data_IF_580853246297
#
_entry.id   IF_580853246297
#
_cell.length_a   1.000
_cell.length_b   1.000
_cell.length_c   1.000
_cell.angle_alpha   90.00
_cell.angle_beta   90.00
_cell.angle_gamma   90.00
#
_symmetry.space_group_name_H-M   'P 1'
#
loop_
_entity.id
_entity.type
_entity.pdbx_description
1 polymer ?
#
# COMPACT_ATOMS: atom_id res chain seq x y z
N UNK A 1 -32.77 -43.31 1.29
CA UNK A 1 -32.54 -42.89 2.64
C UNK A 1 -31.59 -41.78 2.82
N UNK A 2 -31.13 -40.82 2.73
CA UNK A 2 -29.66 -39.63 3.02
C UNK A 2 -30.12 -39.04 4.18
N UNK A 3 -29.62 -39.67 5.39
CA UNK A 3 -29.89 -38.66 6.77
C UNK A 3 -29.22 -37.53 6.49
N UNK A 4 -29.73 -36.13 6.61
CA UNK A 4 -29.31 -35.12 6.76
C UNK A 4 -28.35 -35.06 8.30
N UNK A 5 -27.60 -34.92 8.27
CA UNK A 5 -27.14 -34.82 9.68
C UNK A 5 -26.84 -33.08 9.94
N UNK A 6 -28.10 -33.00 10.79
CA UNK A 6 -27.52 -31.50 11.41
C UNK A 6 -26.35 -31.18 12.39
N UNK A 7 -25.64 -30.13 11.65
CA UNK A 7 -24.30 -30.50 12.34
C UNK A 7 -24.10 -29.84 13.48
N UNK A 8 -25.04 -29.10 13.85
CA UNK A 8 -25.07 -28.37 15.56
C UNK A 8 -23.97 -27.32 15.38
N UNK A 9 -23.75 -26.55 14.30
CA UNK A 9 -22.60 -25.86 14.37
C UNK A 9 -23.38 -24.30 14.42
N UNK A 10 -23.33 -23.55 15.38
CA UNK A 10 -23.65 -21.98 15.31
C UNK A 10 -22.16 -21.10 15.22
N UNK A 11 -22.94 -19.98 14.53
CA UNK A 11 -22.20 -19.05 14.00
C UNK A 11 -22.16 -17.48 14.53
N UNK A 12 -21.03 -17.16 14.62
CA UNK A 12 -20.71 -15.83 15.72
C UNK A 12 -20.03 -15.05 13.86
N UNK A 13 -20.96 -14.02 14.28
CA UNK A 13 -20.66 -12.79 13.03
C UNK A 13 -19.99 -11.83 13.86
N UNK A 14 -18.95 -10.92 13.45
CA UNK A 14 -17.99 -10.38 13.81
C UNK A 14 -18.92 -8.87 13.29
N UNK A 15 -19.15 -7.67 14.07
CA UNK A 15 -20.13 -6.63 14.03
C UNK A 15 -18.84 -5.46 14.14
N UNK A 16 -19.14 -4.36 13.66
CA UNK A 16 -18.61 -3.00 14.01
C UNK A 16 -18.21 -2.94 15.72
N UNK A 17 -19.22 -3.17 16.35
CA UNK A 17 -19.43 -2.86 17.87
C UNK A 17 -18.15 -3.82 18.49
N UNK A 18 -17.67 -5.17 17.94
CA UNK A 18 -16.80 -6.00 18.38
C UNK A 18 -15.58 -4.61 17.87
N UNK A 19 -14.91 -4.51 16.58
CA UNK A 19 -14.05 -3.27 16.94
C UNK A 19 -13.47 -2.20 17.76
N UNK A 20 -14.82 -1.73 18.62
CA UNK A 20 -15.02 -1.11 19.49
C UNK A 20 -14.83 -1.33 21.00
N UNK A 21 -15.17 -2.77 20.91
CA UNK A 21 -15.32 -3.13 22.28
C UNK A 21 -13.48 -3.64 22.49
N UNK A 22 -12.70 -3.98 21.68
CA UNK A 22 -11.56 -4.40 21.04
C UNK A 22 -10.54 -2.99 21.40
N UNK A 23 -11.05 -1.92 21.12
CA UNK A 23 -9.75 -0.46 20.90
C UNK A 23 -10.00 -0.35 22.65
N UNK A 24 -11.07 -0.48 23.54
CA UNK A 24 -11.84 -0.52 24.52
C UNK A 24 -10.85 -0.95 25.50
N UNK A 25 -10.40 -2.16 25.31
CA UNK A 25 -9.64 -3.25 26.37
C UNK A 25 -8.22 -3.56 25.96
N UNK A 26 -7.61 -2.63 24.89
CA UNK A 26 -6.43 -2.14 24.84
C UNK A 26 -6.17 -0.81 24.02
N UNK A 27 -6.47 0.19 25.19
CA UNK A 27 -5.81 1.38 25.32
C UNK A 27 -5.08 2.23 24.14
N UNK A 28 -4.48 2.87 23.35
CA UNK A 28 -3.16 3.10 23.11
C UNK A 28 -2.54 3.63 24.62
N UNK A 29 -1.44 3.04 24.68
CA UNK A 29 -0.04 3.55 25.52
C UNK A 29 -0.17 4.89 26.13
N UNK A 30 -0.56 5.30 26.90
CA UNK A 30 -0.36 6.61 26.85
C UNK A 30 0.37 7.23 27.36
N UNK A 31 0.94 8.27 26.63
CA UNK A 31 1.85 9.09 25.98
C UNK A 31 3.36 8.89 27.19
N UNK A 32 4.26 9.26 26.73
CA UNK A 32 5.53 9.15 27.64
C UNK A 32 5.57 10.65 27.91
N UNK A 33 5.11 10.81 29.13
CA UNK A 33 5.41 12.10 30.20
C UNK A 33 6.97 12.06 30.48
N UNK A 34 7.41 13.21 30.07
CA UNK A 34 8.56 13.88 30.23
C UNK A 34 9.49 13.26 31.61
N UNK A 35 10.68 12.88 31.46
CA UNK A 35 11.82 12.53 32.56
C UNK A 35 12.99 13.43 31.25
N UNK A 36 14.02 14.32 31.68
CA UNK A 36 14.58 14.34 32.83
C UNK A 36 16.02 14.42 32.41
N UNK A 37 16.48 15.69 32.50
CA UNK A 37 17.85 15.73 32.19
C UNK A 37 18.78 14.72 33.35
N UNK A 38 19.63 13.77 32.41
CA UNK A 38 20.59 13.04 32.95
C UNK A 38 22.25 12.86 32.08
N UNK A 39 23.13 13.43 32.23
CA UNK A 39 24.20 13.24 31.42
C UNK A 39 24.98 12.55 32.01
N UNK A 40 25.40 11.38 30.77
CA UNK A 40 26.17 10.56 31.23
C UNK A 40 27.15 10.56 29.83
N UNK A 41 27.95 10.18 29.98
CA UNK A 41 29.51 10.40 29.04
C UNK A 41 29.50 9.36 27.64
N UNK A 42 30.10 9.77 26.66
CA UNK A 42 29.95 8.94 25.40
C UNK A 42 31.28 7.59 25.55
N UNK A 43 30.94 6.44 24.69
CA UNK A 43 32.33 5.66 24.28
C UNK A 43 32.19 6.08 22.65
N UNK A 44 33.60 6.32 22.38
CA UNK A 44 34.20 6.46 20.90
C UNK A 44 34.14 5.35 20.39
N UNK A 45 33.17 4.68 19.23
CA UNK A 45 33.91 3.64 18.53
C UNK A 45 33.40 3.61 17.31
N UNK A 46 34.91 4.22 16.12
CA UNK A 46 34.82 3.89 15.19
C UNK A 46 34.94 2.79 14.08
N UNK A 47 33.55 2.89 13.38
CA UNK A 47 33.30 1.78 12.47
C UNK A 47 33.35 2.32 10.79
N UNK A 48 34.29 1.90 10.67
CA UNK A 48 34.98 2.48 9.29
C UNK A 48 34.38 1.57 8.23
N UNK A 49 33.43 1.85 7.52
CA UNK A 49 32.92 1.05 6.19
C UNK A 49 33.62 1.94 5.14
N UNK A 50 34.74 1.66 4.47
CA UNK A 50 34.70 1.73 3.31
C UNK A 50 34.11 1.00 2.27
N UNK A 51 33.30 2.26 1.60
CA UNK A 51 32.47 1.39 0.35
C UNK A 51 33.67 1.78 -1.03
N UNK A 52 33.81 0.89 -1.32
CA UNK A 52 34.87 0.82 -2.62
C UNK A 52 34.56 2.29 -3.96
N UNK A 53 34.93 3.08 -4.13
CA UNK A 53 34.67 4.18 -5.27
C UNK A 53 34.64 3.24 -6.21
N UNK A 54 32.79 3.30 -6.98
CA UNK A 54 33.15 3.03 -8.43
C UNK A 54 33.50 4.21 -9.31
N UNK A 55 34.53 4.23 -9.74
CA UNK A 55 35.14 5.82 -10.47
C UNK A 55 34.70 5.65 -12.06
N UNK A 56 33.41 5.53 -12.52
CA UNK A 56 33.57 5.85 -14.08
C UNK A 56 33.94 7.19 -14.65
N UNK A 57 34.92 7.38 -15.42
CA UNK A 57 34.86 8.55 -16.24
C UNK A 57 34.05 8.27 -17.69
N UNK A 58 32.73 9.14 -17.63
CA UNK A 58 32.62 9.61 -18.69
C UNK A 58 32.78 10.75 -19.20
N UNK A 59 33.76 11.00 -20.19
CA UNK A 59 34.32 11.83 -20.93
C UNK A 59 32.92 11.54 -22.11
N UNK A 60 31.78 12.82 -22.22
CA UNK A 60 30.92 12.68 -23.18
C UNK A 60 30.60 14.41 -23.47
N UNK A 61 31.25 14.72 -24.42
CA UNK A 61 30.84 16.15 -24.67
C UNK A 61 29.40 16.62 -24.82
N UNK A 62 29.31 17.78 -24.79
CA UNK A 62 27.95 18.65 -24.78
C UNK A 62 28.04 18.40 -26.65
N UNK A 63 26.98 18.41 -27.37
CA UNK A 63 26.79 19.20 -28.40
C UNK A 63 25.73 19.51 -28.24
N UNK A 64 26.16 20.78 -28.86
CA UNK A 64 25.07 21.68 -28.87
C UNK A 64 24.04 21.33 -30.18
N UNK A 65 22.76 21.33 -30.11
CA UNK A 65 21.94 20.69 -31.16
C UNK A 65 21.77 22.26 -31.49
N UNK A 66 22.03 23.24 -32.25
CA UNK A 66 22.08 24.58 -33.05
C UNK A 66 20.71 23.36 -33.92
N UNK A 67 19.75 24.42 -34.23
CA UNK A 67 18.73 24.16 -34.86
C UNK A 67 18.52 24.44 -36.51
N UNK A 68 18.10 23.03 -36.81
CA UNK A 68 18.03 22.90 -38.22
C UNK A 68 16.20 22.50 -38.39
N UNK A 69 16.07 23.12 -39.42
CA UNK A 69 14.25 23.35 -39.59
C UNK A 69 14.15 21.76 -40.23
N UNK A 70 12.80 21.32 -40.02
CA UNK A 70 12.32 20.07 -40.56
C UNK A 70 10.25 20.57 -40.68
N UNK A 71 10.22 21.26 -41.70
CA UNK A 71 8.52 21.70 -41.97
C UNK A 71 8.03 20.28 -42.45
N UNK A 72 7.58 19.22 -41.72
CA UNK A 72 6.37 18.31 -41.89
C UNK A 72 5.34 18.55 -42.16
N UNK A 73 4.58 18.17 -43.43
CA UNK A 73 3.33 18.58 -43.74
C UNK A 73 2.02 18.22 -42.72
N UNK A 74 1.10 19.00 -42.63
CA UNK A 74 -0.16 19.23 -42.45
C UNK A 74 -0.68 18.25 -42.87
N UNK A 75 -1.46 17.22 -42.43
CA UNK A 75 -2.93 16.46 -43.01
C UNK A 75 -3.84 17.04 -42.30
N UNK A 76 -5.09 17.26 -43.35
CA UNK A 76 -6.06 17.50 -42.62
C UNK A 76 -6.49 16.79 -41.93
N UNK A 77 -7.80 16.96 -40.84
CA UNK A 77 -8.06 15.61 -40.35
C UNK A 77 -9.76 15.53 -41.27
N UNK A 78 -10.16 14.02 -41.14
CA UNK A 78 -11.77 14.23 -41.77
C UNK A 78 -12.36 14.39 -41.26
N UNK A 79 -13.43 15.05 -41.83
CA UNK A 79 -14.95 15.23 -41.20
C UNK A 79 -15.72 14.71 -41.35
N UNK A 80 -15.93 13.42 -40.38
CA UNK A 80 -17.11 12.69 -39.75
C UNK A 80 -17.89 13.05 -38.86
N UNK A 81 -18.92 13.95 -39.46
CA UNK A 81 -20.16 14.43 -38.67
C UNK A 81 -21.51 12.97 -38.08
N UNK A 82 -20.88 12.03 -37.11
CA UNK A 82 -21.81 10.95 -37.16
C UNK A 82 -22.91 11.20 -35.98
N UNK A 83 -24.02 11.28 -36.57
CA UNK A 83 -25.59 12.01 -35.18
C UNK A 83 -25.37 11.14 -34.41
N UNK A 84 -24.95 11.41 -33.34
CA UNK A 84 -25.90 10.48 -32.16
C UNK A 84 -26.82 10.25 -31.55
N UNK A 85 -27.63 9.35 -32.27
CA UNK A 85 -28.94 8.54 -31.91
C UNK A 85 -29.19 8.91 -29.85
N UNK A 86 -30.10 9.70 -29.21
CA UNK A 86 -30.50 10.03 -27.89
C UNK A 86 -31.05 8.30 -27.48
N UNK A 87 -29.99 7.73 -27.25
CA UNK A 87 -30.09 6.86 -26.40
C UNK A 87 -31.25 6.66 -25.09
N UNK A 88 -32.53 5.73 -25.15
CA UNK A 88 -33.62 5.34 -23.96
C UNK A 88 -33.21 5.47 -22.93
N UNK A 89 -33.07 6.63 -21.87
CA UNK A 89 -32.90 6.15 -20.02
C UNK A 89 -33.73 4.81 -19.82
N UNK A 90 -32.41 3.53 -19.87
CA UNK A 90 -32.76 2.93 -18.71
C UNK A 90 -32.66 2.98 -17.21
N UNK A 91 -34.20 2.80 -16.95
CA UNK A 91 -34.17 3.01 -15.65
C UNK A 91 -33.50 2.35 -14.73
N UNK A 92 -32.95 2.49 -13.47
CA UNK A 92 -31.84 2.17 -12.54
C UNK A 92 -32.12 0.92 -12.16
N UNK A 93 -31.22 -0.84 -12.04
CA UNK A 93 -32.11 -1.90 -11.54
C UNK A 93 -31.79 -1.71 -10.02
N UNK A 94 -33.20 -2.02 -9.42
CA UNK A 94 -32.60 -1.95 -7.41
C UNK A 94 -32.18 -3.23 -7.05
N UNK A 95 -30.71 -3.41 -7.35
CA UNK A 95 -29.88 -4.67 -6.42
C UNK A 95 -30.30 -4.59 -5.17
N UNK A 96 -30.92 -5.19 -4.58
CA UNK A 96 -31.64 -5.50 -3.53
C UNK A 96 -30.02 -6.33 -2.73
N UNK A 97 -29.22 -5.60 -2.32
CA UNK A 97 -28.26 -6.14 -1.45
C UNK A 97 -28.92 -7.25 -0.49
N UNK A 98 -28.65 -8.74 -0.48
CA UNK A 98 -28.66 -9.58 0.66
C UNK A 98 -27.32 -9.31 1.65
N UNK A 99 -27.90 -9.20 2.52
CA UNK A 99 -26.71 -9.18 3.55
C UNK A 99 -26.56 -10.78 3.84
N UNK A 100 -24.90 -10.78 2.86
CA UNK A 100 -24.23 -12.18 3.21
C UNK A 100 -23.65 -12.11 4.71
N UNK A 101 -24.11 -12.91 5.65
CA UNK A 101 -23.40 -13.20 6.63
C UNK A 101 -22.35 -13.93 6.69
N UNK A 102 -21.30 -13.06 6.66
CA UNK A 102 -19.55 -13.82 6.48
C UNK A 102 -19.48 -14.73 7.85
N UNK A 103 -19.13 -16.23 7.67
CA UNK A 103 -19.11 -16.85 8.54
C UNK A 103 -17.65 -16.47 8.64
N UNK A 104 -16.42 -16.18 9.42
CA UNK A 104 -15.36 -16.38 9.53
C UNK A 104 -14.59 -17.55 10.60
N UNK A 105 -14.96 -17.92 11.57
CA UNK A 105 -15.19 -18.80 12.60
C UNK A 105 -15.91 -20.06 12.87
N UNK A 106 -15.75 -21.32 12.48
CA UNK A 106 -16.97 -22.21 12.88
C UNK A 106 -16.48 -22.20 14.40
N UNK A 107 -17.37 -22.66 15.54
CA UNK A 107 -16.70 -23.02 16.99
C UNK A 107 -17.96 -24.43 17.12
N UNK A 108 -17.11 -25.53 17.37
CA UNK A 108 -18.36 -26.90 18.05
C UNK A 108 -19.12 -26.09 18.82
N UNK A 109 -20.62 -26.60 18.49
CA UNK A 109 -21.77 -26.61 19.72
C UNK A 109 -21.86 -26.35 20.61
N UNK A 110 -20.84 -27.51 21.29
CA UNK A 110 -20.81 -27.65 23.22
C UNK A 110 -19.62 -26.86 23.46
N UNK A 111 -18.72 -25.51 22.46
CA UNK A 111 -18.53 -24.78 23.28
C UNK A 111 -19.10 -23.22 23.00
N UNK A 112 -20.22 -23.40 22.57
CA UNK A 112 -21.06 -22.26 21.76
C UNK A 112 -21.61 -21.20 23.16
N UNK A 113 -21.85 -21.64 24.52
CA UNK A 113 -22.03 -21.24 25.14
C UNK A 113 -20.70 -20.82 25.97
N UNK A 114 -19.98 -21.72 26.13
CA UNK A 114 -18.32 -21.44 26.72
C UNK A 114 -17.91 -19.88 26.33
N UNK A 115 -17.77 -20.05 24.76
CA UNK A 115 -17.25 -19.01 24.44
C UNK A 115 -17.80 -17.45 24.80
N UNK A 116 -18.90 -17.15 24.88
CA UNK A 116 -19.43 -16.67 25.32
C UNK A 116 -19.62 -15.51 26.52
N UNK A 117 -18.78 -16.76 27.82
CA UNK A 117 -18.49 -16.26 29.05
C UNK A 117 -17.68 -15.11 28.56
N UNK A 118 -17.97 -14.01 29.59
CA UNK A 118 -17.46 -12.37 29.80
C UNK A 118 -15.82 -12.47 30.04
N UNK A 119 -15.52 -14.04 30.54
CA UNK A 119 -13.94 -14.15 30.66
C UNK A 119 -13.17 -14.61 29.88
N UNK A 120 -14.12 -15.02 28.70
CA UNK A 120 -13.55 -15.96 27.26
C UNK A 120 -13.47 -14.55 26.53
N UNK A 121 -11.69 -14.36 26.02
CA UNK A 121 -11.14 -13.45 25.09
C UNK A 121 -11.05 -14.25 23.86
N UNK A 122 -11.47 -13.82 22.61
CA UNK A 122 -11.26 -13.93 21.72
C UNK A 122 -9.78 -13.39 21.08
N UNK A 123 -8.71 -14.21 20.99
CA UNK A 123 -7.75 -13.65 20.40
C UNK A 123 -7.24 -13.95 18.92
N UNK A 124 -7.11 -12.69 17.97
CA UNK A 124 -7.09 -13.47 16.99
C UNK A 124 -5.71 -13.60 16.46
N UNK A 125 -5.53 -14.18 15.11
CA UNK A 125 -3.83 -15.26 14.74
C UNK A 125 -2.76 -14.13 14.83
N UNK A 126 -3.33 -12.98 14.89
CA UNK A 126 -2.39 -11.89 15.28
C UNK A 126 -1.69 -11.55 15.92
N UNK A 127 -2.85 -11.32 17.30
CA UNK A 127 -2.08 -11.27 18.86
C UNK A 127 -1.42 -12.34 19.11
N UNK A 128 -2.35 -13.89 18.98
CA UNK A 128 -1.28 -14.68 19.52
C UNK A 128 0.03 -14.93 18.77
N UNK A 129 0.66 -14.16 17.50
CA UNK A 129 1.62 -14.53 16.86
C UNK A 129 2.40 -13.50 17.58
N UNK A 130 2.10 -12.39 17.72
CA UNK A 130 3.06 -11.69 18.07
C UNK A 130 3.41 -11.80 19.54
N UNK A 131 2.20 -12.03 20.47
CA UNK A 131 2.82 -12.12 21.81
C UNK A 131 3.81 -14.09 21.82
N UNK A 132 3.64 -14.89 21.51
CA UNK A 132 4.33 -15.75 21.27
C UNK A 132 5.94 -15.74 20.77
N UNK A 133 6.01 -14.89 19.21
CA UNK A 133 7.28 -14.02 19.48
C UNK A 133 7.94 -13.19 20.16
N UNK A 134 7.05 -12.11 20.87
CA UNK A 134 7.44 -11.57 21.87
C UNK A 134 7.85 -12.60 22.85
N UNK A 135 7.54 -13.79 23.30
CA UNK A 135 8.16 -14.78 24.50
C UNK A 135 8.47 -15.57 24.03
N UNK A 136 9.53 -15.53 23.03
CA UNK A 136 10.02 -16.54 22.06
C UNK A 136 9.96 -18.13 22.27
N UNK A 137 8.24 -17.97 22.66
CA UNK A 137 7.63 -19.50 22.39
C UNK A 137 6.74 -19.31 21.42
N UNK A 138 6.74 -20.33 20.35
CA UNK A 138 5.51 -21.02 19.16
C UNK A 138 4.67 -21.70 19.94
N UNK A 139 3.25 -21.67 20.03
CA UNK A 139 1.95 -22.51 20.50
C UNK A 139 1.27 -22.39 19.72
N UNK A 140 0.49 -23.29 19.43
CA UNK A 140 -0.71 -23.72 19.24
C UNK A 140 -1.80 -22.63 18.88
N UNK A 141 -2.15 -22.01 18.04
CA UNK A 141 -3.34 -20.94 17.86
C UNK A 141 -4.48 -21.76 18.48
N UNK A 142 -5.30 -21.15 19.07
CA UNK A 142 -6.48 -21.98 19.52
C UNK A 142 -7.95 -20.40 20.13
N UNK A 143 -8.00 -19.40 19.06
CA UNK A 143 -8.58 -18.44 18.90
C UNK A 143 -9.64 -17.82 20.57
N UNK A 144 -9.83 -18.83 21.52
CA UNK A 144 -10.79 -18.54 22.62
C UNK A 144 -9.86 -18.86 23.54
N UNK A 145 -9.25 -17.76 24.53
CA UNK A 145 -8.71 -18.10 25.70
C UNK A 145 -9.59 -17.60 27.14
N UNK A 146 -8.93 -18.00 28.30
CA UNK A 146 -9.35 -17.76 29.35
C UNK A 146 -8.26 -18.14 30.59
N UNK A 147 -7.96 -17.10 31.07
CA UNK A 147 -6.12 -16.80 32.09
C UNK A 147 -5.52 -17.44 31.56
N UNK A 148 -5.15 -17.23 29.99
CA UNK A 148 -4.05 -17.47 29.13
C UNK A 148 -4.18 -19.25 29.08
N UNK A 149 -5.46 -19.94 28.92
CA UNK A 149 -5.36 -21.07 28.31
C UNK A 149 -6.40 -21.20 27.53
N UNK A 150 -5.88 -22.14 26.76
CA UNK A 150 -7.19 -22.53 25.45
C UNK A 150 -8.36 -22.82 26.03
N UNK A 151 -9.63 -22.35 25.68
CA UNK A 151 -10.67 -22.83 26.22
C UNK A 151 -11.27 -23.39 24.98
N UNK A 152 -10.68 -24.08 23.70
CA UNK A 152 -11.23 -24.85 22.61
C UNK A 152 -10.36 -26.47 23.30
N UNK A 153 -10.65 -26.78 22.61
CA UNK A 153 -10.07 -28.37 22.56
C UNK A 153 -9.13 -28.56 21.28
N UNK A 154 -9.82 -28.04 20.10
CA UNK A 154 -9.22 -27.99 19.09
C UNK A 154 -8.95 -26.92 18.00
N UNK A 155 -8.20 -26.80 17.47
CA UNK A 155 -7.99 -24.99 16.53
C UNK A 155 -9.36 -25.55 15.68
N UNK A 156 -10.25 -24.08 15.99
CA UNK A 156 -11.92 -23.72 15.53
C UNK A 156 -11.45 -23.71 13.80
N UNK A 157 -12.48 -24.08 13.13
CA UNK A 157 -12.19 -23.93 11.53
C UNK A 157 -12.56 -22.81 11.09
N UNK A 158 -10.95 -22.12 10.49
CA UNK A 158 -11.59 -20.68 9.91
C UNK A 158 -11.65 -20.85 8.72
N UNK A 159 -12.77 -19.99 8.44
CA UNK A 159 -13.49 -20.36 7.08
C UNK A 159 -13.34 -19.00 5.98
N UNK A 160 -12.93 -19.06 5.04
CA UNK A 160 -13.14 -18.06 4.15
C UNK A 160 -11.07 -17.30 4.24
N UNK A 161 -11.05 -16.13 3.60
CA UNK A 161 -10.59 -15.14 3.70
C UNK A 161 -9.89 -15.02 4.84
N UNK A 162 -10.45 -15.11 5.97
CA UNK A 162 -9.87 -14.59 7.02
C UNK A 162 -8.23 -14.74 7.96
N UNK A 163 -7.94 -16.15 7.76
CA UNK A 163 -6.69 -16.59 7.98
C UNK A 163 -5.67 -15.37 6.98
N UNK A 164 -5.56 -15.60 6.11
CA UNK A 164 -4.63 -14.75 5.16
C UNK A 164 -4.94 -12.79 5.19
N UNK A 165 -6.11 -12.47 5.46
CA UNK A 165 -6.27 -11.38 5.90
C UNK A 165 -5.71 -11.09 6.85
N UNK A 166 -5.72 -12.04 8.34
CA UNK A 166 -5.35 -11.78 9.20
C UNK A 166 -3.46 -11.48 9.40
N UNK A 167 -3.04 -12.75 8.54
CA UNK A 167 -1.99 -12.28 8.24
C UNK A 167 -1.23 -11.20 7.59
N UNK A 168 -1.97 -10.54 6.66
CA UNK A 168 -1.67 -9.37 5.82
C UNK A 168 -1.84 -8.42 7.03
N UNK A 169 -2.53 -7.95 7.96
CA UNK A 169 -2.37 -7.08 8.65
C UNK A 169 -1.35 -6.84 9.88
N UNK A 170 -0.93 -8.17 10.63
CA UNK A 170 0.17 -8.09 11.40
C UNK A 170 1.49 -7.97 10.66
N UNK A 171 1.45 -8.69 9.59
CA UNK A 171 2.86 -8.40 9.15
C UNK A 171 2.69 -7.22 7.96
N UNK A 172 1.98 -6.54 7.98
CA UNK A 172 2.07 -5.14 7.25
C UNK A 172 2.81 -4.41 7.98
N UNK A 173 4.18 -4.07 7.16
CA UNK A 173 5.39 -3.47 7.79
C UNK A 173 5.34 -1.85 7.28
N UNK A 174 5.59 -1.07 7.37
CA UNK A 174 5.32 0.74 7.27
C UNK A 174 5.87 0.26 5.97
N UNK A 175 5.50 1.04 4.89
CA UNK A 175 4.96 0.93 3.08
C UNK A 175 4.72 2.85 2.94
N UNK A 176 6.14 2.68 1.80
CA UNK A 176 5.54 4.11 1.39
C UNK A 176 5.58 3.99 -0.14
N UNK A 177 4.47 4.35 -1.27
CA UNK A 177 4.30 4.10 -2.21
C UNK A 177 4.72 5.69 -2.32
N UNK A 178 5.67 5.81 -3.44
CA UNK A 178 5.91 6.97 -3.69
C UNK A 178 5.55 6.43 -5.97
N UNK A 179 4.28 7.63 -6.46
CA UNK A 179 3.78 7.39 -7.61
C UNK A 179 4.41 8.53 -8.15
N UNK A 180 4.87 7.94 -9.13
CA UNK A 180 5.84 8.97 -10.23
C UNK A 180 4.87 9.32 -11.54
N UNK A 181 3.86 10.27 -11.73
CA UNK A 181 2.92 10.62 -13.03
C UNK A 181 3.24 11.65 -13.54
N UNK A 182 3.52 11.49 -14.95
CA UNK A 182 3.44 12.06 -16.13
C UNK A 182 2.52 13.19 -15.74
N UNK A 183 2.71 14.81 -16.08
CA UNK A 183 1.80 15.56 -15.42
C UNK A 183 0.43 15.79 -17.09
N UNK A 184 0.56 15.15 -17.98
CA UNK A 184 -0.31 15.22 -18.78
C UNK A 184 -1.14 13.89 -18.24
N UNK A 185 -0.87 12.53 -17.29
CA UNK A 185 -1.67 11.70 -17.15
C UNK A 185 -2.71 12.82 -16.00
N UNK A 186 -3.88 11.98 -16.21
CA UNK A 186 -4.96 12.42 -15.01
C UNK A 186 -4.62 11.42 -13.65
N UNK A 187 -4.80 11.75 -12.41
CA UNK A 187 -4.92 11.07 -11.31
C UNK A 187 -5.20 10.21 -11.13
N UNK A 188 -5.16 8.80 -10.20
CA UNK A 188 -5.78 7.25 -10.27
C UNK A 188 -5.35 6.22 -10.93
N UNK A 189 -6.07 5.22 -11.80
CA UNK A 189 -5.74 4.32 -12.08
C UNK A 189 -4.60 3.18 -11.14
N UNK A 190 -4.46 2.54 -11.15
CA UNK A 190 -3.94 0.95 -10.57
C UNK A 190 -3.20 1.77 -8.85
N UNK A 191 -2.57 2.72 -9.04
CA UNK A 191 -2.12 3.10 -7.73
C UNK A 191 -2.84 3.25 -6.89
N UNK A 192 -4.28 4.12 -7.12
CA UNK A 192 -5.36 4.30 -6.37
C UNK A 192 -5.88 2.83 -5.96
N UNK A 193 -6.06 1.83 -6.68
CA UNK A 193 -6.54 0.74 -6.45
C UNK A 193 -5.87 0.26 -5.12
N UNK A 194 -4.54 0.22 -5.69
CA UNK A 194 -3.61 -0.66 -4.93
C UNK A 194 -3.78 0.05 -3.18
N UNK A 195 -3.55 1.61 -3.20
CA UNK A 195 -3.84 2.44 -2.17
C UNK A 195 -5.50 1.51 -1.15
N UNK A 196 -5.80 1.72 -2.06
CA UNK A 196 -7.50 1.30 -1.68
C UNK A 196 -7.46 -0.80 -1.12
N UNK A 197 -6.81 -1.08 -1.85
CA UNK A 197 -6.60 -2.63 -1.60
C UNK A 197 -5.26 -2.94 -0.24
N UNK A 198 -4.51 -1.72 -0.45
CA UNK A 198 -3.03 -2.15 0.83
C UNK A 198 -3.75 -1.08 2.16
N UNK A 199 -4.83 -0.12 2.44
CA UNK A 199 -5.34 0.53 3.29
C UNK A 199 -5.85 0.08 4.73
N UNK A 200 -6.88 -1.47 4.10
CA UNK A 200 -7.33 -1.94 5.28
C UNK A 200 -5.95 -3.10 6.18
N UNK A 201 -5.07 -3.35 5.86
CA UNK A 201 -4.31 -4.25 6.29
C UNK A 201 -3.04 -2.91 6.83
N UNK A 202 -2.63 -1.85 6.77
CA UNK A 202 -2.80 -1.02 7.53
C UNK A 202 -2.91 0.10 8.34
N UNK A 203 -3.51 -0.78 9.75
CA UNK A 203 -4.44 -0.11 10.54
C UNK A 203 -4.24 1.07 11.23
N UNK A 204 -2.43 1.77 11.65
CA UNK A 204 -2.01 2.77 12.18
C UNK A 204 -1.89 3.90 11.12
N UNK A 205 -2.13 4.99 11.64
CA UNK A 205 -1.87 6.06 10.68
C UNK A 205 -0.08 6.56 10.52
N UNK A 206 0.05 6.53 9.42
CA UNK A 206 1.27 6.55 8.82
C UNK A 206 2.43 5.17 8.13
N UNK A 207 1.86 4.00 8.96
CA UNK A 207 2.15 2.63 8.24
C UNK A 207 2.19 2.80 7.02
N UNK A 208 1.15 3.05 6.31
CA UNK A 208 1.04 3.49 4.88
C UNK A 208 1.14 4.81 4.33
N UNK A 209 1.91 5.26 3.93
CA UNK A 209 1.86 6.59 2.97
C UNK A 209 1.96 6.58 1.58
N UNK A 210 1.28 7.11 0.91
CA UNK A 210 1.11 7.11 -0.46
C UNK A 210 1.59 8.92 -0.97
N UNK A 211 2.40 9.06 -1.68
CA UNK A 211 2.64 9.97 -2.10
C UNK A 211 3.14 10.17 -3.79
N UNK A 212 1.90 10.68 -4.20
CA UNK A 212 2.16 11.35 -5.84
C UNK A 212 3.47 12.85 -5.97
N UNK A 213 3.94 12.15 -6.93
CA UNK A 213 5.07 13.40 -7.77
C UNK A 213 4.95 13.31 -9.28
N UNK A 214 4.47 14.73 -8.92
CA UNK A 214 4.00 14.60 -11.16
C UNK A 214 5.66 15.11 -11.11
N UNK A 215 5.64 14.50 -12.49
CA UNK A 215 7.45 14.93 -13.42
C UNK A 215 6.85 15.79 -14.96
N UNK A 216 7.95 16.05 -15.01
CA UNK A 216 7.84 16.70 -16.53
C UNK A 216 9.66 17.12 -16.26
N UNK A 217 10.23 16.18 -17.35
CA UNK A 217 11.45 16.47 -17.23
C UNK A 217 12.46 17.06 -18.67
N UNK A 218 11.02 17.25 -19.39
CA UNK A 218 11.70 17.89 -20.41
C UNK A 218 12.72 18.88 -21.13
N UNK A 219 12.85 19.65 -19.31
CA UNK A 219 14.23 20.81 -19.56
C UNK A 219 14.87 20.69 -18.47
N UNK A 220 15.94 21.07 -18.03
CA UNK A 220 16.57 21.36 -17.01
C UNK A 220 16.09 22.34 -16.16
N UNK A 221 15.31 23.00 -16.45
CA UNK A 221 14.67 23.99 -15.38
C UNK A 221 13.77 23.18 -14.27
N UNK A 222 12.63 22.46 -15.17
CA UNK A 222 11.91 21.27 -14.91
C UNK A 222 12.06 20.18 -14.54
N UNK A 223 13.64 19.71 -14.83
CA UNK A 223 14.01 18.66 -13.81
C UNK A 223 14.16 19.07 -12.90
N UNK A 224 15.58 20.39 -12.58
CA UNK A 224 15.32 20.73 -10.73
C UNK A 224 14.08 20.93 -10.16
N UNK A 225 12.91 21.51 -10.42
CA UNK A 225 11.93 21.50 -10.18
C UNK A 225 11.25 20.28 -9.49
N UNK A 226 11.19 18.93 -10.37
CA UNK A 226 11.20 17.69 -10.08
C UNK A 226 12.06 16.90 -8.96
N UNK A 227 13.38 17.54 -9.13
CA UNK A 227 14.36 17.21 -7.79
C UNK A 227 13.83 17.80 -6.74
N UNK A 228 13.45 19.09 -6.23
CA UNK A 228 13.03 19.66 -5.29
C UNK A 228 11.84 18.97 -4.52
N UNK A 229 11.02 18.75 -5.41
CA UNK A 229 9.55 17.96 -5.31
C UNK A 229 10.14 16.69 -4.66
N UNK A 230 10.54 15.68 -5.47
CA UNK A 230 10.89 14.82 -4.73
C UNK A 230 12.13 14.60 -3.72
N UNK A 231 12.61 15.39 -3.11
CA UNK A 231 13.37 16.05 -2.09
C UNK A 231 12.54 15.95 -0.86
N UNK A 232 11.59 17.20 -0.93
CA UNK A 232 10.63 17.56 -0.25
C UNK A 232 9.82 16.33 0.57
N UNK A 233 9.39 15.59 -0.68
CA UNK A 233 8.65 13.94 -0.25
C UNK A 233 9.37 13.18 0.88
N UNK A 234 10.99 12.66 0.38
CA UNK A 234 11.72 12.06 0.48
C UNK A 234 11.99 12.86 2.45
N UNK A 235 12.24 13.89 2.71
CA UNK A 235 12.07 14.87 3.93
C UNK A 235 10.76 14.65 5.01
N UNK A 236 9.36 13.82 3.92
CA UNK A 236 8.46 13.89 4.67
C UNK A 236 8.01 12.66 5.42
N UNK A 237 9.15 11.48 4.38
CA UNK A 237 8.85 10.02 4.60
C UNK A 237 9.18 9.75 6.61
N UNK A 238 8.63 10.09 7.52
CA UNK A 238 8.62 10.09 8.61
C UNK A 238 9.36 8.16 9.19
N UNK A 239 10.50 8.28 9.98
CA UNK A 239 10.58 7.05 10.84
C UNK A 239 11.12 6.09 9.42
N UNK A 240 11.70 5.07 10.06
CA UNK A 240 12.20 3.83 9.49
C UNK A 240 10.81 3.49 8.63
N UNK A 241 11.13 3.03 6.95
CA UNK A 241 10.39 2.82 6.59
C UNK A 241 10.63 0.79 5.87
N UNK A 242 10.34 -0.07 5.75
CA UNK A 242 10.47 -1.31 5.65
C UNK A 242 10.24 -1.60 3.99
N UNK A 243 9.15 -1.01 3.38
CA UNK A 243 9.05 -1.30 2.57
C UNK A 243 8.69 0.12 1.47
N UNK A 244 9.73 -0.09 0.45
CA UNK A 244 9.24 1.02 -0.62
C UNK A 244 9.17 0.99 -1.89
N UNK A 245 7.80 1.09 -2.38
CA UNK A 245 7.29 0.91 -3.61
C UNK A 245 7.08 2.13 -4.53
N UNK A 246 8.16 1.94 -5.69
CA UNK A 246 8.01 3.20 -6.49
C UNK A 246 7.23 2.99 -8.21
N UNK A 247 5.84 3.88 -8.38
CA UNK A 247 5.47 3.38 -9.06
C UNK A 247 5.85 4.84 -10.30
N UNK A 248 5.46 4.27 -11.82
CA UNK A 248 5.78 4.80 -12.75
C UNK A 248 4.38 5.25 -13.84
N UNK A 249 3.72 5.54 -13.78
CA UNK A 249 3.15 6.39 -14.74
C UNK A 249 3.24 7.44 -15.80
N UNK A 250 3.74 6.68 -17.26
CA UNK A 250 4.17 7.03 -18.39
C UNK A 250 2.79 6.55 -19.92
N UNK A 251 2.93 7.09 -20.44
CA UNK A 251 2.70 7.33 -21.79
C UNK A 251 4.03 6.41 -22.97
N UNK A 252 3.91 5.81 -23.51
CA UNK A 252 4.95 5.52 -24.28
C UNK A 252 4.61 6.63 -25.60
N UNK A 253 5.85 6.52 -26.60
CA UNK A 253 5.49 6.59 -28.15
C UNK A 253 5.40 5.72 -28.95
N UNK A 254 4.44 6.20 -29.50
CA UNK A 254 4.13 4.82 -30.55
C UNK A 254 4.79 4.46 -31.59
N UNK A 255 5.66 5.76 -32.14
CA UNK A 255 6.90 5.72 -33.29
C UNK A 255 8.16 4.40 -32.70
N UNK A 256 8.48 4.61 -31.51
CA UNK A 256 9.65 4.81 -30.95
C UNK A 256 9.81 3.44 -30.18
N UNK A 257 8.52 3.68 -29.31
CA UNK A 257 8.42 3.00 -27.89
C UNK A 257 9.44 3.35 -26.66
N UNK A 258 10.04 4.67 -26.93
CA UNK A 258 10.29 5.24 -25.56
C UNK A 258 9.22 6.15 -24.76
N UNK A 259 9.80 6.53 -23.24
CA UNK A 259 8.78 6.66 -22.28
C UNK A 259 9.03 8.50 -22.41
N UNK A 260 7.91 8.84 -22.32
CA UNK A 260 7.33 10.16 -22.28
C UNK A 260 7.94 10.85 -20.98
N UNK A 261 9.33 11.90 -21.39
CA UNK A 261 9.84 12.76 -20.41
C UNK A 261 8.93 14.13 -19.90
N UNK A 262 8.14 14.37 -20.53
CA UNK A 262 7.01 15.55 -20.60
C UNK A 262 6.97 16.18 -22.22
N UNK A 263 6.52 17.09 -21.51
CA UNK A 263 6.29 18.46 -22.74
C UNK A 263 7.27 19.76 -23.11
N UNK A 264 7.27 19.92 -24.46
CA UNK A 264 8.10 20.71 -24.40
C UNK A 264 7.61 22.06 -25.47
N UNK A 265 7.00 23.00 -25.30
CA UNK A 265 6.34 23.72 -26.32
C UNK A 265 5.14 22.97 -26.62
N UNK A 266 4.52 22.12 -25.92
CA UNK A 266 3.47 21.37 -26.56
C UNK A 266 3.43 20.23 -27.21
N UNK A 267 4.89 19.84 -27.40
CA UNK A 267 5.24 18.87 -28.06
C UNK A 267 5.97 17.83 -27.16
N UNK A 268 5.18 16.70 -27.41
CA UNK A 268 5.58 15.37 -26.19
C UNK A 268 7.20 15.18 -26.47
N UNK A 269 8.10 15.16 -25.55
CA UNK A 269 9.30 14.93 -25.39
C UNK A 269 9.83 13.27 -25.09
N UNK A 270 9.75 12.40 -26.03
CA UNK A 270 10.33 10.91 -25.51
C UNK A 270 12.03 10.98 -25.06
N UNK A 271 12.51 10.01 -24.42
CA UNK A 271 13.73 9.40 -23.89
C UNK A 271 13.55 7.77 -24.12
N UNK A 272 15.08 7.97 -23.62
CA UNK A 272 15.31 6.36 -23.17
C UNK A 272 14.75 5.73 -22.47
N UNK A 273 14.17 4.21 -21.70
CA UNK A 273 14.23 4.10 -20.51
C UNK A 273 14.90 4.58 -19.30
N UNK A 274 16.12 3.65 -19.75
CA UNK A 274 17.29 4.56 -18.71
C UNK A 274 17.67 5.76 -18.63
N UNK A 275 17.25 6.64 -19.16
CA UNK A 275 16.86 8.29 -18.91
C UNK A 275 15.78 8.46 -18.37
N UNK A 276 14.78 7.89 -18.83
CA UNK A 276 13.51 7.72 -18.05
C UNK A 276 13.90 7.31 -16.62
N UNK A 277 13.91 6.50 -16.61
CA UNK A 277 13.63 5.66 -14.71
C UNK A 277 15.04 5.81 -14.18
N UNK A 278 15.99 6.34 -14.54
CA UNK A 278 17.00 6.77 -13.61
C UNK A 278 17.19 8.20 -13.21
N UNK A 279 16.90 9.43 -14.09
CA UNK A 279 16.96 10.62 -14.04
C UNK A 279 15.68 11.17 -12.63
N UNK A 280 14.73 10.48 -12.75
CA UNK A 280 13.34 10.46 -11.64
C UNK A 280 14.06 9.76 -10.27
N UNK A 281 14.94 8.54 -10.19
CA UNK A 281 14.69 7.96 -9.13
C UNK A 281 16.34 8.00 -8.25
N UNK A 282 16.79 8.87 -8.73
CA UNK A 282 18.73 9.21 -7.89
C UNK A 282 18.33 9.94 -7.24
N UNK A 283 17.25 10.95 -6.73
CA UNK A 283 17.15 11.63 -5.47
C UNK A 283 16.30 11.22 -4.65
N UNK A 284 16.54 9.94 -4.36
CA UNK A 284 15.51 8.83 -3.22
C UNK A 284 16.57 7.99 -2.64
#
# INVERSE_FOLDING_TARGET
MGEKYDTGLHCMTWSRESEELARVQHPPPAGCGKRGAGKSAAPTARGMWKTRGWQERSTHRQRDVESEGLARAQHPPPAGRGKRGAGKSSAPIAIESKELKVTCVQIPSEFFNLVKEPEVKFICVACHWKDDVLAGNVTPYQSFYRDAKAVLSSFPVIKGNFELSLRLCIYSKKTVIIHLQMHTIPPGGPVNILEEFLRPYHLHSGELQVFDVEFNLSTAAKRNAYARAASTISSQIHGSVDNTLITISNHTDEDSGDLFLGKLRNKDVAGAVDETLLAPLFIF
#
